data_IF_431369009517
#
_entry.id   IF_431369009517
#
_cell.length_a   1.000
_cell.length_b   1.000
_cell.length_c   1.000
_cell.angle_alpha   90.00
_cell.angle_beta   90.00
_cell.angle_gamma   90.00
#
_symmetry.space_group_name_H-M   'P 1'
#
loop_
_entity.id
_entity.type
_entity.pdbx_description
1 polymer ?
#
# COMPACT_ATOMS: atom_id res chain seq x y z
N UNK A 1 4.91 -3.78 -17.57
CA UNK A 1 4.44 -3.87 -16.08
C UNK A 1 5.46 -3.94 -14.92
N UNK A 2 6.28 -3.12 -15.01
CA UNK A 2 7.16 -3.18 -13.70
C UNK A 2 6.82 -2.80 -12.19
N UNK A 3 7.09 -3.91 -11.26
CA UNK A 3 6.83 -3.66 -10.23
C UNK A 3 8.08 -4.41 -9.45
N UNK A 4 8.56 -3.27 -8.23
CA UNK A 4 9.54 -3.70 -7.18
C UNK A 4 8.88 -4.30 -5.65
N UNK A 5 9.32 -4.74 -5.41
CA UNK A 5 8.87 -6.02 -4.02
C UNK A 5 10.23 -5.84 -3.50
N UNK A 6 9.96 -6.49 -1.95
CA UNK A 6 10.47 -6.25 -0.94
C UNK A 6 10.57 -7.88 -0.51
N UNK A 7 9.32 -8.53 -1.24
CA UNK A 7 9.18 -10.13 -0.76
C UNK A 7 9.77 -11.31 -1.62
N UNK A 8 10.69 -11.96 -0.38
CA UNK A 8 11.63 -12.52 -1.16
C UNK A 8 11.49 -14.18 -1.54
N UNK A 9 10.47 -14.61 -0.96
CA UNK A 9 10.03 -15.93 -1.09
C UNK A 9 8.30 -15.90 -1.48
N UNK A 10 8.23 -17.28 -1.86
CA UNK A 10 6.73 -17.27 -2.02
C UNK A 10 6.27 -17.62 -0.71
N UNK A 11 5.50 -17.21 -0.06
CA UNK A 11 4.67 -17.47 1.53
C UNK A 11 3.18 -16.76 1.17
N UNK A 12 2.14 -17.56 1.98
CA UNK A 12 0.59 -17.01 2.03
C UNK A 12 0.93 -15.37 2.81
N UNK A 13 0.05 -14.13 2.04
CA UNK A 13 0.19 -13.00 2.27
C UNK A 13 -1.25 -12.32 2.80
N UNK A 14 -1.42 -11.71 3.19
CA UNK A 14 -2.55 -11.12 3.58
C UNK A 14 -2.19 -9.28 2.96
N UNK A 15 -2.61 -8.68 2.25
CA UNK A 15 -2.28 -7.15 1.25
C UNK A 15 -3.50 -6.41 1.72
N UNK A 16 -3.00 -5.44 1.46
CA UNK A 16 -3.58 -3.79 1.44
C UNK A 16 -3.18 -3.00 0.63
N UNK A 17 -4.08 -2.27 -0.30
CA UNK A 17 -3.53 -2.04 -1.60
C UNK A 17 -3.83 -0.34 -1.62
N UNK A 18 -3.14 0.62 -2.14
CA UNK A 18 -3.82 2.06 -1.77
C UNK A 18 -2.48 3.23 -2.48
N UNK A 19 -2.65 4.20 -2.56
CA UNK A 19 -1.30 5.19 -2.39
C UNK A 19 -0.75 5.45 -1.38
N UNK A 20 -1.60 5.49 -0.18
CA UNK A 20 -0.80 5.75 1.16
C UNK A 20 -0.17 6.64 1.50
N UNK A 21 -0.15 7.78 0.61
CA UNK A 21 -0.11 8.89 0.66
C UNK A 21 -0.44 9.66 1.83
N UNK A 22 0.27 10.43 2.66
CA UNK A 22 0.50 11.07 4.07
C UNK A 22 0.18 10.24 5.56
N UNK A 23 0.10 8.75 5.37
CA UNK A 23 -0.35 7.70 5.73
C UNK A 23 -1.47 8.60 7.45
N UNK A 24 -2.70 9.14 6.91
CA UNK A 24 -3.36 9.67 7.63
C UNK A 24 -4.30 8.36 8.93
N UNK A 25 -4.56 9.14 9.62
CA UNK A 25 -5.81 8.15 10.66
C UNK A 25 -6.31 7.19 9.97
N UNK A 26 -6.87 7.34 8.78
CA UNK A 26 -7.56 5.85 7.84
C UNK A 26 -6.62 4.94 7.11
N UNK A 27 -5.53 5.31 6.75
CA UNK A 27 -4.36 4.30 6.87
C UNK A 27 -3.37 3.51 7.73
N UNK A 28 -3.64 4.25 8.57
CA UNK A 28 -3.25 3.73 9.99
C UNK A 28 -4.34 2.34 10.63
N UNK A 29 -5.46 3.38 10.27
CA UNK A 29 -6.46 1.75 10.98
C UNK A 29 -6.39 1.01 9.75
N UNK A 30 -6.25 1.39 8.41
CA UNK A 30 -5.93 -0.16 7.44
C UNK A 30 -4.73 -1.12 7.89
N UNK A 31 -3.58 -0.25 8.27
CA UNK A 31 -2.50 -0.88 8.39
C UNK A 31 -2.55 -2.17 9.72
N UNK A 32 -3.12 -1.18 10.54
CA UNK A 32 -3.57 -2.03 12.13
C UNK A 32 -4.69 -3.00 11.80
N UNK A 33 -5.56 -3.27 11.16
CA UNK A 33 -6.49 -4.50 10.90
C UNK A 33 -5.58 -5.16 9.62
N UNK A 34 -4.28 -4.27 8.61
CA UNK A 34 -3.92 -5.81 7.88
C UNK A 34 -3.10 -6.53 8.81
N UNK A 35 -2.33 -6.01 9.90
CA UNK A 35 -1.25 -6.71 10.93
C UNK A 35 -2.12 -7.79 11.75
N UNK A 36 -3.32 -7.15 12.06
CA UNK A 36 -4.43 -7.91 12.83
C UNK A 36 -4.70 -9.69 11.93
N UNK A 37 -5.28 -9.20 10.77
CA UNK A 37 -5.27 -10.18 9.77
C UNK A 37 -4.48 -11.74 9.48
N UNK A 38 -3.11 -10.78 9.33
CA UNK A 38 -1.87 -11.62 8.71
C UNK A 38 -1.30 -12.20 10.28
N UNK A 39 -1.94 -11.85 11.48
CA UNK A 39 -1.42 -12.62 12.43
C UNK A 39 -2.64 -14.03 12.92
N UNK A 40 -3.39 -13.30 12.52
CA UNK A 40 -4.72 -14.44 12.79
C UNK A 40 -4.94 -15.84 11.85
N UNK A 41 -3.95 -15.46 10.33
CA UNK A 41 -3.90 -16.43 9.11
C UNK A 41 -2.28 -17.10 9.57
N UNK A 42 -1.50 -16.40 10.15
CA UNK A 42 -0.09 -17.25 10.14
C UNK A 42 0.93 -16.13 8.84
N UNK A 43 0.69 -15.23 9.21
CA UNK A 43 0.70 -14.89 7.26
C UNK A 43 1.64 -13.57 7.08
N UNK A 44 2.19 -13.46 5.93
CA UNK A 44 3.02 -11.98 6.18
C UNK A 44 1.86 -10.55 5.55
N UNK A 45 2.35 -9.66 6.27
CA UNK A 45 1.18 -8.28 5.84
C UNK A 45 1.82 -7.43 4.35
N UNK A 46 1.42 -7.44 3.54
CA UNK A 46 1.64 -6.75 2.77
C UNK A 46 0.94 -5.69 2.53
N UNK A 47 1.78 -4.26 2.18
CA UNK A 47 1.26 -3.17 1.28
C UNK A 47 1.35 -2.95 0.02
N UNK A 48 1.10 -2.87 -0.60
CA UNK A 48 1.14 -2.41 -2.07
C UNK A 48 0.77 -0.69 -2.61
N UNK A 49 1.69 -0.14 -3.25
CA UNK A 49 0.94 1.30 -3.49
C UNK A 49 1.38 1.97 -4.84
N UNK A 50 1.34 2.80 -5.08
CA UNK A 50 1.47 3.01 -6.72
C UNK A 50 2.69 4.06 -6.58
N UNK A 51 3.63 4.12 -7.44
CA UNK A 51 4.66 4.94 -7.94
C UNK A 51 4.33 5.39 -9.49
N UNK A 52 4.19 6.13 -10.46
CA UNK A 52 3.90 7.36 -9.28
C UNK A 52 2.67 7.29 -8.95
N UNK A 53 2.10 8.27 -8.31
CA UNK A 53 1.75 8.34 -7.89
C UNK A 53 -0.27 9.12 -8.53
N UNK A 54 -0.96 7.76 -8.52
CA UNK A 54 -2.18 7.72 -8.92
C UNK A 54 -2.91 8.91 -9.94
N UNK A 55 -3.15 9.43 -8.98
CA UNK A 55 -3.48 10.84 -9.88
C UNK A 55 -2.48 11.92 -11.06
N UNK A 56 -1.76 11.74 -10.66
CA UNK A 56 -0.53 11.70 -12.23
C UNK A 56 -1.11 11.37 -13.29
N UNK A 57 -1.31 10.06 -13.29
CA UNK A 57 -1.31 9.14 -14.93
C UNK A 57 -3.03 9.21 -14.91
N UNK A 58 -4.00 9.63 -14.20
CA UNK A 58 -5.36 9.60 -13.89
C UNK A 58 -6.26 11.10 -14.54
N UNK A 59 -5.14 12.07 -13.88
CA UNK A 59 -5.74 13.57 -13.71
C UNK A 59 -4.17 14.44 -13.85
N UNK A 60 -3.52 14.06 -15.06
CA UNK A 60 -2.42 15.14 -15.58
C UNK A 60 -2.60 16.23 -15.63
N UNK A 61 -3.56 16.92 -15.69
CA UNK A 61 -3.53 18.48 -15.16
C UNK A 61 -3.46 19.04 -13.97
N UNK A 62 -4.09 17.81 -13.06
CA UNK A 62 -3.61 18.41 -11.62
C UNK A 62 -1.83 18.05 -11.06
N UNK A 63 -1.73 19.17 -10.41
CA UNK A 63 -0.42 19.25 -9.43
C UNK A 63 -0.45 18.96 -8.55
N UNK A 64 -0.05 17.56 -8.40
CA UNK A 64 -0.50 16.71 -7.24
C UNK A 64 1.27 16.59 -6.19
N UNK A 65 0.82 17.41 -5.42
CA UNK A 65 2.06 17.46 -4.41
C UNK A 65 1.74 16.12 -3.42
N UNK A 66 2.85 15.96 -3.00
CA UNK A 66 3.11 14.31 -2.34
C UNK A 66 3.09 14.86 -0.41
N UNK A 67 2.51 14.70 -0.46
CA UNK A 67 1.98 15.03 1.41
C UNK A 67 3.37 14.55 2.46
N UNK A 68 4.11 13.44 1.88
CA UNK A 68 5.19 12.64 2.53
C UNK A 68 6.64 12.46 1.72
#
# INVERSE_FOLDING_TARGET
>A
MQYVTTLTANQPIAITIGNFDGVHKGHQRLMHELRKTAQELNCTPVLVTFSPHTLMIVRPDIDVRYLT
#
